data_IF_243860660383
#
_entry.id   IF_243860660383
#
_cell.length_a   1.000
_cell.length_b   1.000
_cell.length_c   1.000
_cell.angle_alpha   90.00
_cell.angle_beta   90.00
_cell.angle_gamma   90.00
#
_symmetry.space_group_name_H-M   'P 1'
#
loop_
_entity.id
_entity.type
_entity.pdbx_description
1 polymer ?
#
# COMPACT_ATOMS: atom_id res chain seq x y z
N UNK A 1 -4.97 26.22 31.59
CA UNK A 1 -5.43 24.84 31.33
C UNK A 1 -5.90 24.79 29.97
N UNK A 2 -5.46 24.96 29.05
CA UNK A 2 -6.65 24.50 27.65
C UNK A 2 -6.22 23.03 27.58
N UNK A 3 -7.26 22.20 27.74
CA UNK A 3 -7.33 20.73 27.32
C UNK A 3 -7.33 20.83 25.98
N UNK A 4 -6.13 20.75 24.82
CA UNK A 4 -6.08 20.41 23.63
C UNK A 4 -6.74 18.89 23.73
N UNK A 5 -8.47 18.76 23.24
CA UNK A 5 -9.13 17.61 22.86
C UNK A 5 -8.54 17.51 21.80
N UNK A 6 -7.46 16.34 21.49
CA UNK A 6 -7.09 15.54 20.18
C UNK A 6 -8.23 14.57 20.63
N UNK A 7 -9.31 14.79 19.88
CA UNK A 7 -10.13 13.87 19.05
C UNK A 7 -9.43 12.63 18.20
N UNK A 8 -10.01 11.60 18.52
CA UNK A 8 -9.32 10.73 17.49
C UNK A 8 -9.47 10.70 16.35
N UNK A 9 -7.62 10.51 15.66
CA UNK A 9 -7.33 10.83 14.81
C UNK A 9 -7.89 10.32 13.72
N UNK A 10 -8.35 11.50 12.30
CA UNK A 10 -9.09 11.53 11.41
C UNK A 10 -8.24 11.61 10.22
N UNK A 11 -8.49 10.27 9.24
CA UNK A 11 -7.69 10.51 7.79
C UNK A 11 -8.68 9.72 6.91
N UNK A 12 -8.20 10.41 5.25
CA UNK A 12 -9.62 10.05 4.54
C UNK A 12 -8.39 8.76 3.62
N UNK A 13 -9.27 8.33 3.41
CA UNK A 13 -9.11 6.49 2.57
C UNK A 13 -9.60 6.52 1.33
N UNK A 14 -8.51 6.53 -0.05
CA UNK A 14 -9.22 6.76 -1.17
C UNK A 14 -9.18 5.50 -1.78
N UNK A 15 -10.55 5.08 -2.61
CA UNK A 15 -10.83 3.47 -3.06
C UNK A 15 -11.45 4.17 -4.97
N UNK A 16 -10.77 3.28 -5.72
CA UNK A 16 -11.18 3.09 -7.20
C UNK A 16 -10.51 4.15 -7.64
N UNK A 17 -11.39 4.94 -8.82
CA UNK A 17 -10.80 6.08 -9.75
C UNK A 17 -9.73 5.36 -11.03
N UNK A 18 -9.41 6.21 -11.19
CA UNK A 18 -8.15 6.68 -12.43
C UNK A 18 -7.53 7.42 -12.03
N UNK A 19 -6.10 6.67 -11.95
CA UNK A 19 -5.10 7.96 -11.80
C UNK A 19 -4.16 8.02 -12.99
N UNK A 20 -3.88 9.41 -13.55
CA UNK A 20 -3.80 10.10 -14.34
C UNK A 20 -2.14 10.51 -13.98
N UNK A 21 -1.27 10.47 -14.85
CA UNK A 21 -0.38 10.66 -14.42
C UNK A 21 0.92 11.49 -15.65
N UNK A 22 0.87 12.63 -15.27
CA UNK A 22 1.49 13.21 -16.01
C UNK A 22 2.87 14.10 -16.22
N UNK A 23 3.87 14.24 -16.83
CA UNK A 23 5.35 14.62 -16.95
C UNK A 23 5.60 15.85 -17.06
N UNK A 24 5.77 16.05 -16.12
CA UNK A 24 5.49 18.23 -16.17
C UNK A 24 7.63 18.13 -15.79
N UNK A 25 7.85 19.79 -16.13
CA UNK A 25 9.49 19.91 -16.04
C UNK A 25 9.94 19.58 -14.74
N UNK A 26 9.08 19.63 -13.79
CA UNK A 26 9.08 19.59 -12.09
C UNK A 26 9.07 18.52 -11.66
N UNK A 27 8.58 17.07 -12.43
CA UNK A 27 8.77 15.79 -12.49
C UNK A 27 7.53 15.08 -12.71
N UNK A 28 7.34 13.59 -11.89
CA UNK A 28 5.51 12.78 -12.25
C UNK A 28 4.61 13.55 -11.51
N UNK A 29 3.57 14.02 -11.67
CA UNK A 29 2.44 14.41 -11.39
C UNK A 29 1.14 13.88 -11.37
N UNK A 30 0.58 13.29 -10.45
CA UNK A 30 -0.62 11.86 -10.53
C UNK A 30 -1.99 13.17 -9.66
N UNK A 31 -2.49 12.52 -10.58
CA UNK A 31 -4.29 13.15 -10.64
C UNK A 31 -4.88 12.41 -10.19
N UNK A 32 -6.12 12.14 -9.98
CA UNK A 32 -6.97 11.06 -9.90
C UNK A 32 -8.83 11.63 -10.34
N UNK A 33 -9.14 10.84 -11.01
CA UNK A 33 -10.90 11.19 -10.74
C UNK A 33 -11.60 9.72 -10.56
N UNK A 34 -12.59 10.19 -10.16
CA UNK A 34 -13.66 8.67 -9.94
C UNK A 34 -13.53 7.91 -8.47
N UNK A 35 -12.82 8.42 -7.62
CA UNK A 35 -12.19 7.91 -6.76
C UNK A 35 -13.60 8.25 -5.50
N UNK A 36 -13.88 7.46 -4.43
CA UNK A 36 -14.90 7.12 -3.21
C UNK A 36 -13.85 7.35 -2.14
N UNK A 37 -14.23 8.27 -1.46
CA UNK A 37 -13.41 8.70 -0.16
C UNK A 37 -14.13 7.96 1.20
N UNK A 38 -13.65 7.61 2.05
CA UNK A 38 -13.69 6.98 3.37
C UNK A 38 -13.34 7.52 4.21
N UNK A 39 -13.93 8.17 5.03
CA UNK A 39 -12.90 8.39 6.41
C UNK A 39 -12.55 7.73 7.43
N UNK A 40 -11.46 7.20 7.59
CA UNK A 40 -10.44 6.31 8.65
C UNK A 40 -10.73 7.01 10.00
N UNK A 41 -11.46 6.16 11.01
CA UNK A 41 -11.79 7.00 12.66
C UNK A 41 -11.13 6.12 13.00
N UNK A 42 -9.65 6.58 14.08
CA UNK A 42 -8.68 5.63 15.21
C UNK A 42 -10.10 5.24 16.26
N UNK A 43 -10.28 3.97 16.54
CA UNK A 43 -10.98 3.22 17.62
C UNK A 43 -10.02 2.32 18.21
N UNK A 44 -9.00 2.75 18.98
CA UNK A 44 -7.89 1.64 20.00
C UNK A 44 -6.54 0.96 18.32
N UNK A 45 -7.20 -0.06 18.52
CA UNK A 45 -6.03 -0.76 17.54
C UNK A 45 -6.46 -0.76 16.34
N UNK A 46 -7.79 -0.48 16.25
CA UNK A 46 -8.90 -0.67 14.25
C UNK A 46 -9.05 1.02 14.15
N UNK A 47 -9.80 0.68 13.02
CA UNK A 47 -10.08 1.81 12.05
C UNK A 47 -11.69 1.60 11.99
N UNK A 48 -12.70 2.61 11.96
CA UNK A 48 -14.25 2.54 12.11
C UNK A 48 -14.15 3.50 10.81
N UNK A 49 -14.35 3.01 10.11
CA UNK A 49 -14.82 3.75 8.70
C UNK A 49 -16.69 4.35 8.94
N UNK A 50 -16.49 5.99 8.30
CA UNK A 50 -17.30 6.96 8.19
C UNK A 50 -17.40 7.46 6.85
N UNK A 51 -18.83 8.05 6.55
CA UNK A 51 -19.13 8.87 5.14
C UNK A 51 -17.99 9.54 5.45
N UNK A 52 -17.73 10.60 4.23
CA UNK A 52 -16.94 11.61 4.40
C UNK A 52 -18.14 13.05 4.20
N UNK A 53 -17.72 14.20 5.05
CA UNK A 53 -18.42 15.41 5.54
C UNK A 53 -18.45 15.48 3.68
N UNK A 54 -19.74 16.39 3.13
CA UNK A 54 -19.53 16.11 1.65
C UNK A 54 -19.37 17.74 1.41
N UNK A 55 -18.18 17.52 0.54
CA UNK A 55 -17.85 18.83 0.06
C UNK A 55 -18.73 19.23 -0.83
N UNK A 56 -19.13 20.71 -1.36
CA UNK A 56 -20.19 21.17 -2.26
C UNK A 56 -19.43 21.20 -3.05
N UNK A 57 -19.90 20.66 -4.71
CA UNK A 57 -19.27 21.00 -5.61
C UNK A 57 -19.81 22.18 -6.77
N UNK A 58 -20.87 21.86 -6.22
CA UNK A 58 -22.28 22.53 -6.84
C UNK A 58 -23.06 21.86 -7.81
N UNK A 59 -22.62 20.62 -8.04
CA UNK A 59 -23.61 19.26 -8.96
C UNK A 59 -23.94 18.43 -7.33
N UNK A 60 -25.01 19.19 -7.40
CA UNK A 60 -26.26 18.38 -5.69
C UNK A 60 -26.32 16.59 -5.94
N UNK A 61 -26.71 16.37 -7.46
CA UNK A 61 -26.62 14.65 -7.99
C UNK A 61 -25.41 14.08 -7.88
N UNK A 62 -24.69 14.58 -8.07
CA UNK A 62 -23.33 13.86 -8.81
C UNK A 62 -22.55 13.71 -6.67
N UNK A 63 -22.44 14.99 -6.30
CA UNK A 63 -22.17 15.11 -4.76
C UNK A 63 -23.17 14.01 -3.77
N UNK A 64 -24.46 13.77 -4.57
CA UNK A 64 -25.45 12.79 -3.55
C UNK A 64 -24.76 11.14 -3.78
N UNK A 65 -24.78 11.03 -5.21
CA UNK A 65 -24.53 9.53 -5.78
C UNK A 65 -22.88 9.26 -5.14
N UNK A 66 -21.95 10.06 -5.13
CA UNK A 66 -20.72 10.07 -4.41
C UNK A 66 -20.76 9.76 -2.92
N UNK A 67 -21.64 10.32 -2.36
CA UNK A 67 -21.76 10.10 -0.84
C UNK A 67 -22.35 8.97 -0.57
N UNK A 68 -23.73 8.64 -1.21
CA UNK A 68 -24.10 7.66 -1.21
C UNK A 68 -22.78 6.12 -1.39
N UNK A 69 -22.45 6.34 -2.47
CA UNK A 69 -21.47 4.69 -2.49
C UNK A 69 -20.37 5.12 -1.48
N UNK A 70 -19.80 6.27 -0.90
CA UNK A 70 -19.29 5.84 0.66
C UNK A 70 -20.08 5.84 1.52
N UNK A 71 -20.82 6.19 1.56
CA UNK A 71 -21.64 5.64 3.06
C UNK A 71 -22.17 4.28 3.33
N UNK A 72 -21.91 3.39 2.10
CA UNK A 72 -22.67 1.72 1.36
C UNK A 72 -21.20 1.59 1.90
N UNK A 73 -20.10 2.02 1.24
CA UNK A 73 -18.73 1.37 1.63
C UNK A 73 -18.53 1.30 2.98
N UNK A 74 -18.61 2.48 3.76
CA UNK A 74 -18.37 2.49 5.26
C UNK A 74 -19.13 1.87 6.37
N UNK A 75 -20.70 1.44 6.07
CA UNK A 75 -21.16 0.23 6.54
C UNK A 75 -20.87 -1.30 6.47
N UNK A 76 -20.44 -1.72 4.76
CA UNK A 76 -19.73 -2.76 4.63
C UNK A 76 -18.47 -2.70 5.14
N UNK A 77 -16.96 -2.33 5.36
CA UNK A 77 -16.68 -2.06 6.08
C UNK A 77 -16.62 -2.33 8.01
N UNK A 78 -17.06 -1.49 8.21
CA UNK A 78 -17.56 -1.76 9.83
C UNK A 78 -18.73 -3.00 9.76
N UNK A 79 -19.39 -3.45 8.95
CA UNK A 79 -20.33 -4.55 9.60
C UNK A 79 -19.35 -5.82 9.07
N UNK A 80 -17.92 -5.55 8.72
CA UNK A 80 -17.43 -7.10 8.19
C UNK A 80 -17.92 -7.50 6.84
N UNK A 81 -18.77 -7.00 6.23
CA UNK A 81 -19.81 -7.47 4.99
C UNK A 81 -18.75 -7.29 3.88
N UNK A 82 -17.84 -6.54 4.06
CA UNK A 82 -16.51 -6.25 3.03
C UNK A 82 -15.70 -7.24 2.04
N UNK A 83 -15.29 -7.84 1.17
CA UNK A 83 -14.23 -8.40 0.83
C UNK A 83 -13.00 -8.47 1.94
N UNK A 84 -12.30 -9.35 2.31
CA UNK A 84 -11.20 -9.70 2.92
C UNK A 84 -10.13 -8.53 2.18
N UNK A 85 -9.88 -8.78 1.35
CA UNK A 85 -8.49 -7.68 0.36
C UNK A 85 -9.24 -6.41 0.67
N UNK A 86 -10.39 -5.89 0.44
CA UNK A 86 -10.99 -4.57 0.67
C UNK A 86 -10.67 -3.81 2.04
N UNK A 87 -11.41 -4.86 3.03
CA UNK A 87 -11.16 -4.34 4.85
C UNK A 87 -9.44 -4.63 4.74
N UNK A 88 -8.78 -4.98 4.04
CA UNK A 88 -7.11 -5.02 4.59
C UNK A 88 -6.54 -3.66 3.62
N UNK A 89 -7.08 -3.53 2.65
CA UNK A 89 -6.38 -2.21 1.82
C UNK A 89 -6.86 -1.14 2.88
N UNK A 90 -8.34 -0.90 3.15
CA UNK A 90 -8.68 -0.09 4.27
C UNK A 90 -7.31 0.38 5.96
N UNK A 91 -7.63 -0.73 6.01
CA UNK A 91 -6.75 -0.40 7.62
C UNK A 91 -5.08 0.00 6.66
N UNK A 92 -4.75 -0.70 6.33
CA UNK A 92 -3.31 -0.51 5.20
C UNK A 92 -3.16 1.35 4.95
N UNK A 93 -4.05 1.55 3.93
CA UNK A 93 -4.30 3.21 3.30
C UNK A 93 -4.48 3.77 4.72
N UNK A 94 -5.28 3.91 5.94
CA UNK A 94 -5.47 4.39 6.86
C UNK A 94 -4.54 4.06 7.91
N UNK A 95 -3.99 3.28 7.95
CA UNK A 95 -2.48 3.25 8.89
C UNK A 95 -1.59 4.30 7.92
N UNK A 96 -1.25 4.06 6.85
CA UNK A 96 -0.40 5.07 6.27
C UNK A 96 -0.90 6.39 5.83
N UNK A 97 -1.81 6.90 5.82
CA UNK A 97 -2.71 8.28 6.14
C UNK A 97 -2.45 8.87 7.39
N UNK A 98 -2.33 7.86 8.41
CA UNK A 98 -2.03 8.74 9.71
C UNK A 98 -0.92 8.78 9.93
N UNK A 99 0.19 7.82 9.75
CA UNK A 99 1.85 8.34 10.24
C UNK A 99 1.81 9.41 8.85
N UNK A 100 1.87 10.07 7.82
CA UNK A 100 2.01 10.94 7.11
C UNK A 100 1.36 11.89 7.79
N UNK A 101 0.12 12.15 8.44
CA UNK A 101 -0.84 12.90 9.08
C UNK A 101 0.09 13.64 10.15
N UNK A 102 0.63 15.22 9.62
CA UNK A 102 1.64 16.10 10.31
C UNK A 102 3.30 15.78 10.46
N UNK A 103 3.43 14.71 9.12
CA UNK A 103 4.69 14.37 9.14
C UNK A 103 5.29 15.84 8.27
N UNK A 104 6.52 16.28 8.70
CA UNK A 104 7.42 17.31 8.61
C UNK A 104 8.55 16.53 7.46
N UNK A 105 9.23 15.95 8.37
CA UNK A 105 10.01 15.43 7.37
C UNK A 105 9.95 13.59 6.84
N UNK A 106 10.16 13.49 5.82
CA UNK A 106 9.98 11.92 5.66
C UNK A 106 10.35 11.07 5.89
N UNK A 107 11.92 10.89 6.16
CA UNK A 107 12.92 10.34 7.16
C UNK A 107 12.44 9.89 8.38
N UNK A 108 11.75 10.45 9.26
CA UNK A 108 11.00 9.89 9.99
C UNK A 108 9.89 9.37 10.22
N UNK A 109 9.46 8.75 9.05
CA UNK A 109 8.47 7.87 8.88
C UNK A 109 8.50 6.69 9.51
N UNK A 110 9.54 5.42 9.11
CA UNK A 110 9.96 4.67 10.25
C UNK A 110 9.94 4.59 11.38
N UNK A 111 10.27 5.87 11.87
CA UNK A 111 10.07 6.29 13.65
C UNK A 111 8.06 6.19 13.72
N UNK A 112 7.36 6.62 12.56
CA UNK A 112 6.08 6.74 13.28
C UNK A 112 4.97 5.43 12.37
N UNK A 113 5.71 4.32 11.46
CA UNK A 113 4.85 3.03 10.33
C UNK A 113 5.73 2.10 10.65
N UNK A 114 6.59 1.68 12.11
CA UNK A 114 7.01 0.37 12.07
C UNK A 114 6.16 -0.43 11.70
N UNK A 115 6.51 -1.54 11.39
CA UNK A 115 5.59 -2.92 10.78
C UNK A 115 6.25 -3.78 10.74
N UNK A 116 5.66 -5.12 11.45
CA UNK A 116 6.23 -6.19 10.90
C UNK A 116 4.89 -6.46 9.98
N UNK A 117 5.78 -7.59 8.91
CA UNK A 117 4.35 -8.08 7.59
C UNK A 117 4.83 -9.84 7.82
N UNK A 118 3.71 -10.32 7.43
CA UNK A 118 3.55 -12.09 7.21
C UNK A 118 3.56 -12.49 6.09
N UNK A 119 3.54 -11.38 5.19
CA UNK A 119 3.36 -11.88 3.86
C UNK A 119 1.50 -11.72 3.33
N UNK A 120 0.98 -11.36 4.31
CA UNK A 120 -0.65 -11.85 4.25
C UNK A 120 -1.53 -10.12 3.15
N UNK A 121 -2.48 -10.12 2.91
CA UNK A 121 -3.35 -8.59 2.82
C UNK A 121 -2.60 -7.33 3.21
N UNK A 122 -2.36 -6.97 4.82
CA UNK A 122 -1.11 -5.72 5.57
C UNK A 122 -0.60 -5.65 4.40
N UNK A 123 0.40 -6.52 3.54
CA UNK A 123 1.44 -6.33 2.48
C UNK A 123 0.80 -5.23 1.41
N UNK A 124 -0.45 -4.46 1.61
CA UNK A 124 -1.04 -3.39 0.94
C UNK A 124 -0.33 -2.47 1.75
N UNK A 125 0.18 -1.97 2.04
CA UNK A 125 0.59 -1.20 3.27
C UNK A 125 2.15 -0.44 2.10
N UNK A 126 2.74 -1.89 1.60
CA UNK A 126 3.66 -1.59 1.07
C UNK A 126 3.91 -0.45 -0.19
N UNK A 127 2.70 -0.78 -1.28
CA UNK A 127 2.75 0.31 -2.28
C UNK A 127 1.72 1.28 -1.36
N UNK A 128 0.97 1.20 -0.78
CA UNK A 128 0.24 2.38 -0.54
C UNK A 128 1.13 3.41 0.50
N UNK A 129 2.21 3.16 0.96
CA UNK A 129 3.50 3.84 1.41
C UNK A 129 4.15 4.85 0.74
N UNK A 130 4.77 3.84 -0.57
CA UNK A 130 5.26 3.93 -1.44
C UNK A 130 4.44 5.17 -2.60
N UNK A 131 3.59 5.18 -2.71
CA UNK A 131 2.45 6.05 -3.40
C UNK A 131 2.46 7.29 -2.72
N UNK A 132 2.35 7.67 -1.07
CA UNK A 132 2.38 8.51 -0.45
C UNK A 132 3.70 9.31 -0.54
N UNK A 133 5.07 8.90 -0.27
CA UNK A 133 5.94 8.91 -0.32
C UNK A 133 6.46 9.89 -2.42
N UNK A 134 5.87 9.10 -3.39
CA UNK A 134 6.06 9.35 -4.32
C UNK A 134 5.05 10.56 -5.13
N UNK A 135 4.12 10.41 -4.22
CA UNK A 135 2.90 10.72 -5.26
C UNK A 135 2.34 12.41 -4.63
N UNK A 136 2.46 12.27 -3.08
CA UNK A 136 1.67 13.54 -2.00
C UNK A 136 3.49 14.18 -2.10
N UNK A 137 4.57 13.63 -1.33
CA UNK A 137 5.88 14.26 -0.76
C UNK A 137 6.76 14.11 -2.31
N UNK A 138 7.07 13.70 -2.62
CA UNK A 138 7.50 14.35 -4.45
C UNK A 138 8.70 13.52 -3.93
N UNK A 139 8.64 12.12 -3.46
CA UNK A 139 10.31 11.80 -3.18
C UNK A 139 10.85 11.03 -4.66
N UNK A 140 12.07 10.98 -4.95
CA UNK A 140 12.77 9.78 -5.96
C UNK A 140 12.16 8.47 -5.42
N UNK A 141 12.22 8.08 -6.63
CA UNK A 141 11.65 6.37 -6.64
C UNK A 141 12.80 6.08 -5.34
N UNK A 142 14.27 6.18 -5.57
CA UNK A 142 15.35 5.45 -4.36
C UNK A 142 14.50 5.60 -2.68
N UNK A 143 14.50 7.43 -2.90
CA UNK A 143 14.15 7.49 -1.45
C UNK A 143 13.46 7.04 -0.79
N UNK A 144 11.82 6.86 -1.66
CA UNK A 144 11.01 5.81 -1.63
C UNK A 144 11.19 4.53 -1.01
N UNK A 145 11.75 3.83 -1.85
CA UNK A 145 12.13 2.31 -1.46
C UNK A 145 13.03 2.38 -0.33
N UNK A 146 13.95 3.47 0.54
CA UNK A 146 14.66 3.48 1.13
C UNK A 146 14.03 3.47 2.59
N UNK A 147 13.02 4.61 2.62
CA UNK A 147 11.66 4.52 3.26
C UNK A 147 11.04 3.99 3.94
N UNK A 148 10.70 3.58 2.95
CA UNK A 148 9.72 1.71 2.91
C UNK A 148 9.93 0.92 3.45
N UNK A 149 11.68 0.57 2.87
CA UNK A 149 12.85 -0.62 3.20
C UNK A 149 12.86 -0.44 5.02
N UNK A 150 13.09 0.80 5.77
CA UNK A 150 13.21 0.92 6.99
C UNK A 150 11.75 0.80 7.76
N UNK A 151 10.58 0.97 6.85
CA UNK A 151 9.82 1.18 7.79
C UNK A 151 8.66 -0.09 7.62
N UNK A 152 9.21 -1.37 7.21
CA UNK A 152 9.25 -2.71 7.54
C UNK A 152 10.09 -3.66 7.37
N UNK A 153 9.28 -4.99 8.30
CA UNK A 153 9.84 -5.97 8.68
C UNK A 153 9.35 -7.26 8.04
N UNK A 154 9.50 -8.25 7.18
CA UNK A 154 8.77 -9.22 7.14
C UNK A 154 9.24 -10.43 7.96
N UNK A 155 8.24 -10.86 8.51
CA UNK A 155 8.52 -12.73 9.00
C UNK A 155 7.42 -12.90 8.61
N UNK A 156 8.43 -14.23 7.84
CA UNK A 156 7.99 -15.24 7.52
C UNK A 156 7.08 -16.41 8.54
N UNK A 157 6.11 -16.75 8.50
CA UNK A 157 5.06 -17.81 9.84
C UNK A 157 5.86 -18.96 9.31
N UNK A 158 5.56 -20.07 10.15
CA UNK A 158 5.87 -21.34 9.87
C UNK A 158 4.39 -21.84 9.03
N UNK A 159 4.46 -22.44 8.13
CA UNK A 159 3.50 -22.77 6.80
C UNK A 159 2.45 -21.83 6.46
N UNK A 160 2.95 -20.95 6.29
CA UNK A 160 1.96 -19.47 5.17
C UNK A 160 1.99 -20.50 3.97
N UNK A 161 0.95 -20.03 3.71
CA UNK A 161 1.04 -20.79 1.95
C UNK A 161 1.28 -19.41 1.32
N UNK A 162 1.75 -18.96 -0.10
CA UNK A 162 1.69 -18.17 -0.84
C UNK A 162 0.62 -17.46 -0.85
N UNK A 163 0.40 -16.29 -0.50
CA UNK A 163 -1.02 -15.58 -0.32
C UNK A 163 -1.00 -14.20 -1.62
N UNK A 164 -1.70 -14.96 -2.44
CA UNK A 164 -1.68 -14.44 -4.00
C UNK A 164 -3.21 -13.57 -3.80
N UNK A 165 -2.76 -12.59 -4.42
CA UNK A 165 -3.77 -11.80 -4.95
C UNK A 165 -4.22 -11.33 -6.68
N UNK A 166 -5.33 -11.35 -7.27
CA UNK A 166 -5.43 -11.06 -8.65
C UNK A 166 -5.18 -9.46 -8.54
N UNK A 167 -3.88 -8.77 -9.56
CA UNK A 167 -3.67 -7.30 -9.64
C UNK A 167 -4.35 -6.73 -10.04
N UNK A 168 -5.68 -7.45 -10.83
CA UNK A 168 -7.14 -6.79 -10.83
C UNK A 168 -7.43 -6.24 -10.20
N UNK A 169 -7.87 -7.14 -8.77
CA UNK A 169 -8.16 -6.92 -7.49
C UNK A 169 -7.76 -5.55 -7.08
N UNK A 170 -6.55 -5.88 -6.58
CA UNK A 170 -5.78 -4.69 -6.22
C UNK A 170 -6.09 -3.22 -7.14
N UNK A 171 -5.96 -3.47 -8.54
CA UNK A 171 -6.14 -1.89 -9.28
C UNK A 171 -7.68 -1.58 -9.00
N UNK A 172 -9.03 -2.43 -9.12
CA UNK A 172 -10.06 -1.86 -8.68
C UNK A 172 -10.22 -1.52 -7.57
N UNK A 173 -9.28 -1.24 -6.23
CA UNK A 173 -9.25 -0.77 -4.94
C UNK A 173 -8.11 0.28 -5.33
N UNK A 174 -7.47 0.59 -5.48
CA UNK A 174 -6.29 1.61 -5.80
C UNK A 174 -5.63 1.28 -7.08
N UNK A 175 -5.73 1.84 -8.38
CA UNK A 175 -5.06 2.08 -9.56
C UNK A 175 -3.25 2.18 -9.18
N UNK A 176 -2.98 2.91 -8.81
CA UNK A 176 -1.61 3.42 -8.56
C UNK A 176 -1.07 2.58 -7.84
N UNK A 177 -1.40 2.04 -6.86
CA UNK A 177 -0.72 0.82 -6.06
C UNK A 177 -0.66 -0.44 -6.74
N UNK A 178 -1.53 -0.70 -7.91
CA UNK A 178 -1.17 -1.56 -8.60
C UNK A 178 -0.07 -1.69 -9.86
N UNK A 179 0.05 0.15 -10.03
CA UNK A 179 1.00 0.46 -11.02
C UNK A 179 2.39 0.49 -10.23
N UNK A 180 2.41 0.68 -9.04
CA UNK A 180 3.51 0.48 -8.33
C UNK A 180 4.15 -0.81 -8.01
N UNK A 181 2.67 -1.98 -7.74
CA UNK A 181 3.16 -3.25 -7.42
C UNK A 181 4.33 -3.78 -9.20
N UNK A 182 3.79 -3.23 -10.28
CA UNK A 182 4.66 -3.55 -11.63
C UNK A 182 5.73 -2.82 -11.74
N UNK A 183 5.90 -1.88 -11.09
CA UNK A 183 7.54 -0.88 -11.33
C UNK A 183 8.20 -1.34 -10.60
N UNK A 184 7.73 -2.31 -9.27
CA UNK A 184 8.72 -2.88 -8.26
C UNK A 184 9.31 -4.31 -8.92
N UNK A 185 7.93 -4.95 -9.30
CA UNK A 185 8.06 -6.19 -10.10
C UNK A 185 9.33 -5.87 -11.44
N UNK A 186 8.97 -5.07 -12.08
CA UNK A 186 9.90 -4.96 -13.59
C UNK A 186 11.73 -4.62 -12.67
N UNK A 187 11.71 -3.67 -11.58
CA UNK A 187 13.10 -3.63 -11.40
C UNK A 187 13.58 -4.59 -10.66
N UNK A 188 12.83 -5.32 -9.74
CA UNK A 188 13.18 -6.73 -9.88
C UNK A 188 13.61 -7.76 -10.62
N UNK A 189 12.78 -8.10 -11.33
CA UNK A 189 12.91 -8.87 -12.87
C UNK A 189 14.37 -8.19 -13.57
N UNK A 190 15.00 -6.99 -13.08
CA UNK A 190 15.95 -6.41 -14.13
C UNK A 190 16.93 -6.39 -13.47
N UNK A 191 16.90 -6.31 -11.95
CA UNK A 191 18.22 -6.97 -11.26
C UNK A 191 18.69 -8.28 -11.07
N UNK A 192 17.57 -9.25 -11.12
CA UNK A 192 17.68 -10.66 -11.53
C UNK A 192 18.06 -11.13 -13.07
N UNK A 193 18.20 -10.24 -13.81
CA UNK A 193 18.37 -11.05 -15.20
C UNK A 193 19.86 -10.14 -15.40
N UNK A 194 20.56 -8.88 -14.95
CA UNK A 194 21.75 -8.49 -14.69
C UNK A 194 22.66 -9.51 -13.95
N UNK A 195 22.34 -10.37 -12.41
CA UNK A 195 22.88 -11.25 -11.81
C UNK A 195 22.75 -12.51 -12.54
N UNK A 196 21.70 -12.87 -13.21
CA UNK A 196 21.61 -14.28 -13.69
C UNK A 196 20.64 -14.15 -15.42
N UNK A 197 21.62 -13.95 -16.30
CA UNK A 197 21.73 -13.79 -17.47
C UNK A 197 20.49 -14.87 -18.60
N UNK A 198 20.02 -14.54 -18.51
CA UNK A 198 19.12 -16.10 -19.24
C UNK A 198 18.82 -16.98 -18.46
N UNK A 199 18.63 -17.06 -17.38
CA UNK A 199 17.92 -18.05 -16.08
C UNK A 199 16.33 -17.19 -16.31
N UNK A 200 15.41 -17.37 -16.94
CA UNK A 200 14.56 -17.42 -17.18
C UNK A 200 13.58 -17.93 -16.11
N UNK A 201 13.70 -19.18 -15.44
CA UNK A 201 13.13 -19.85 -15.13
C UNK A 201 13.28 -19.27 -13.27
N UNK A 202 14.65 -18.75 -13.09
CA UNK A 202 14.59 -18.30 -11.78
C UNK A 202 13.66 -16.99 -11.82
N UNK A 203 14.23 -15.96 -12.52
CA UNK A 203 13.40 -14.57 -12.59
C UNK A 203 12.30 -14.94 -12.63
N UNK A 204 11.65 -15.75 -13.23
CA UNK A 204 10.14 -15.92 -13.38
C UNK A 204 9.28 -16.70 -11.73
N UNK A 205 9.86 -17.91 -11.25
CA UNK A 205 9.95 -17.93 -9.93
C UNK A 205 9.94 -17.07 -8.58
N UNK A 206 10.86 -15.77 -9.08
CA UNK A 206 11.20 -14.49 -8.09
C UNK A 206 10.73 -13.50 -8.05
N UNK A 207 9.55 -13.78 -9.26
CA UNK A 207 9.07 -12.35 -9.07
C UNK A 207 7.73 -12.11 -8.62
N UNK A 208 7.46 -10.87 -8.83
CA UNK A 208 5.88 -10.18 -7.48
C UNK A 208 5.00 -10.69 -8.09
N UNK A 209 5.03 -10.49 -9.53
CA UNK A 209 3.37 -10.64 -10.44
C UNK A 209 3.95 -11.68 -10.96
N UNK A 210 3.10 -12.72 -11.32
CA UNK A 210 3.07 -13.66 -12.17
C UNK A 210 1.44 -14.44 -12.28
N UNK A 211 1.04 -14.55 -13.91
CA UNK A 211 0.22 -14.75 -14.16
C UNK A 211 -1.08 -13.68 -13.64
N UNK A 212 -0.38 -12.33 -13.78
CA UNK A 212 -1.45 -11.57 -13.53
C UNK A 212 -2.04 -11.38 -11.99
N UNK A 213 -1.50 -12.35 -11.16
CA UNK A 213 -1.47 -12.42 -9.54
C UNK A 213 0.05 -11.83 -9.06
N UNK A 214 -0.18 -11.29 -7.63
CA UNK A 214 0.64 -10.46 -6.93
C UNK A 214 0.83 -11.85 -5.98
N UNK A 215 2.59 -11.98 -6.02
CA UNK A 215 2.77 -13.23 -4.40
C UNK A 215 3.07 -11.92 -3.16
N UNK A 216 2.56 -11.84 -2.20
CA UNK A 216 2.40 -11.04 -1.31
C UNK A 216 3.81 -11.12 -0.57
N UNK A 217 4.10 -12.38 -0.51
CA UNK A 217 5.38 -12.83 0.21
C UNK A 217 6.76 -11.89 -0.25
N UNK A 218 6.52 -12.35 -1.72
CA UNK A 218 7.92 -11.86 -2.65
C UNK A 218 7.66 -10.16 -2.64
N UNK A 219 6.71 -9.62 -2.41
CA UNK A 219 6.80 -8.17 -2.59
C UNK A 219 7.01 -7.54 -1.09
N UNK A 220 6.64 -8.38 -0.18
CA UNK A 220 7.62 -7.63 0.80
C UNK A 220 8.86 -7.92 0.81
N UNK A 221 9.15 -9.33 0.68
CA UNK A 221 10.27 -9.77 0.82
C UNK A 221 11.48 -8.79 -0.22
N UNK A 222 10.50 -8.06 -1.71
CA UNK A 222 11.72 -6.95 -2.12
C UNK A 222 11.31 -5.77 -1.72
N UNK A 223 10.57 -5.23 -0.85
CA UNK A 223 10.68 -4.17 -0.08
C UNK A 223 10.59 -3.67 0.92
N UNK A 224 10.81 -4.76 2.15
CA UNK A 224 11.41 -4.86 3.65
C UNK A 224 12.57 -5.11 3.78
N UNK A 225 13.33 -3.57 4.72
CA UNK A 225 14.86 -3.97 4.81
C UNK A 225 15.43 -4.87 5.92
N UNK A 226 14.06 -5.95 6.38
CA UNK A 226 14.69 -6.72 7.43
C UNK A 226 13.83 -8.25 6.85
N UNK A 227 14.42 -9.14 6.76
CA UNK A 227 13.66 -10.38 6.68
C UNK A 227 14.20 -11.48 8.08
N UNK A 228 12.84 -11.70 8.60
CA UNK A 228 13.02 -12.96 10.00
C UNK A 228 12.19 -14.09 8.92
N UNK A 229 13.06 -14.74 9.07
CA UNK A 229 12.14 -16.35 8.63
C UNK A 229 12.44 -17.30 9.99
N UNK A 230 11.68 -18.37 10.10
CA UNK A 230 11.91 -19.31 11.58
C UNK A 230 12.57 -20.46 10.40
N UNK A 231 12.71 -20.61 9.86
CA UNK A 231 13.17 -21.91 8.82
C UNK A 231 14.85 -21.45 7.83
N UNK A 232 15.80 -21.88 8.51
CA UNK A 232 17.01 -21.48 7.95
C UNK A 232 16.46 -21.47 6.27
N UNK A 233 16.67 -22.78 5.95
CA UNK A 233 16.30 -22.74 4.01
C UNK A 233 15.12 -22.02 3.11
N UNK A 234 14.71 -21.44 4.20
CA UNK A 234 13.90 -20.22 3.40
C UNK A 234 14.30 -18.81 3.21
N UNK A 235 15.02 -18.38 4.72
CA UNK A 235 15.88 -17.52 5.13
C UNK A 235 16.85 -17.06 3.96
N UNK A 236 17.59 -18.45 3.48
CA UNK A 236 18.72 -18.51 2.69
C UNK A 236 18.48 -18.49 1.12
N UNK A 237 17.23 -18.68 0.60
CA UNK A 237 16.94 -18.55 -0.45
C UNK A 237 16.07 -17.11 -0.73
N UNK A 238 15.34 -16.30 0.08
CA UNK A 238 15.00 -15.02 0.22
C UNK A 238 16.27 -14.29 0.21
N UNK A 239 17.21 -14.46 1.09
CA UNK A 239 17.86 -13.63 1.03
C UNK A 239 19.05 -13.21 -0.35
N UNK A 240 19.32 -14.73 -0.54
CA UNK A 240 20.14 -14.81 -1.81
C UNK A 240 19.48 -14.40 -2.99
N UNK A 241 17.74 -14.17 -3.11
CA UNK A 241 17.12 -13.73 -4.16
C UNK A 241 17.25 -11.92 -3.73
N UNK A 242 17.40 -10.91 -2.39
CA UNK A 242 17.66 -9.86 -2.04
C UNK A 242 18.77 -9.10 -1.92
N UNK A 243 19.41 -9.54 -1.61
CA UNK A 243 20.91 -9.23 -0.97
C UNK A 243 21.90 -9.26 -2.75
N UNK A 244 20.95 -8.69 -3.66
CA UNK A 244 21.89 -8.38 -4.86
C UNK A 244 22.03 -6.72 -4.51
#
# INVERSE_FOLDING_TARGET
MSENGTGPARVSVYFGGTAHEIWTNSGLSVSYTGRHEVCAVRDGAVYRAEAPVPARSGDVKADYNELAKSEELAVSLNSGTAPPLTRAYFNAAAAAAEAFSGLWDIRDLPGRLPRELSGGYEALLIPETMRLLLDERGASWEAACDITARCFTLRVPEGVRDARVPLGAVSALQPRDAGLIRAINEKLCGRLWDAYPGDWQRIGESAVVRDGEVDLVTLCAACCGTIICTKERRAGSLRAMYTL
#
